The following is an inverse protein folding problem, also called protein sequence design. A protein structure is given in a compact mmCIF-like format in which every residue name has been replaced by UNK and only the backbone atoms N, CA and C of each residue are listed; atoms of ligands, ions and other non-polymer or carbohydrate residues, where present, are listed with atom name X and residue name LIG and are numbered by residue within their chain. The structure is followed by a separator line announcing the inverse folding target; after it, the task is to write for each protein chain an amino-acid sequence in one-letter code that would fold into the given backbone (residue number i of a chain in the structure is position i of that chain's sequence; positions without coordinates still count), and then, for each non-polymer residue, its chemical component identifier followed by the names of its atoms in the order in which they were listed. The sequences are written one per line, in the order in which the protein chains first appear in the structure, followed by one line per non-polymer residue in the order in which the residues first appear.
data_IF_676280157533
#
_entry.id   IF_676280157533
#
_cell.length_a   1.000
_cell.length_b   1.000
_cell.length_c   1.000
_cell.angle_alpha   90.00
_cell.angle_beta   90.00
_cell.angle_gamma   90.00
#
_symmetry.space_group_name_H-M   'P 1'
#
loop_
_entity.id
_entity.type
_entity.pdbx_description
1 polymer ?
#
# COMPACT_ATOMS: atom_id res chain seq x y z
N UNK A 1 -1.56 11.00 -23.29
CA UNK A 1 -1.10 10.77 -25.02
C UNK A 1 0.70 10.95 -25.16
N UNK A 2 0.89 9.82 -25.71
CA UNK A 2 2.56 9.84 -26.13
C UNK A 2 2.63 10.62 -27.38
N UNK A 3 3.71 11.35 -27.75
CA UNK A 3 4.26 12.08 -28.63
C UNK A 3 3.29 11.19 -29.77
N UNK A 4 3.75 10.01 -30.21
CA UNK A 4 2.99 9.90 -31.63
C UNK A 4 1.87 8.70 -31.36
N UNK A 5 1.47 9.11 -30.34
CA UNK A 5 -0.12 7.88 -30.32
C UNK A 5 -0.81 8.36 -28.77
N UNK A 6 -2.30 7.79 -29.08
CA UNK A 6 -3.38 7.85 -27.74
C UNK A 6 -3.40 6.38 -27.49
N UNK A 7 -3.17 5.86 -26.24
CA UNK A 7 -4.06 4.43 -25.54
C UNK A 7 -5.05 5.06 -25.03
N UNK A 8 -6.09 4.23 -25.40
CA UNK A 8 -7.23 4.05 -25.36
C UNK A 8 -7.35 2.31 -24.52
N UNK A 9 -8.09 2.72 -23.43
CA UNK A 9 -8.68 1.30 -22.60
C UNK A 9 -9.91 1.21 -22.67
N UNK A 10 -10.23 0.09 -22.67
CA UNK A 10 -11.53 -0.31 -22.39
C UNK A 10 -11.68 -1.09 -21.09
N UNK A 11 -13.37 -1.85 -20.73
CA UNK A 11 -13.32 -2.48 -19.68
C UNK A 11 -12.25 -4.43 -19.78
N UNK A 12 -11.80 -4.09 -21.39
CA UNK A 12 -11.50 -5.42 -21.65
C UNK A 12 -9.66 -5.31 -22.25
N UNK A 13 -9.74 -4.34 -23.15
CA UNK A 13 -8.45 -4.30 -23.58
C UNK A 13 -7.93 -3.08 -23.73
N UNK A 14 -6.57 -3.02 -24.27
CA UNK A 14 -5.74 -2.06 -24.82
C UNK A 14 -5.48 -1.28 -26.15
N UNK A 15 -5.39 -0.02 -26.90
CA UNK A 15 -5.54 -0.14 -27.86
C UNK A 15 -4.85 0.82 -28.34
N UNK A 16 -3.40 1.44 -29.00
CA UNK A 16 -3.22 2.27 -29.48
C UNK A 16 -3.89 3.04 -30.61
N UNK A 17 -4.16 4.50 -30.59
CA UNK A 17 -5.03 5.03 -31.61
C UNK A 17 -3.84 5.88 -32.56
N UNK A 18 -2.83 5.98 -33.80
CA UNK A 18 -1.87 6.69 -33.92
C UNK A 18 -1.92 7.22 -35.29
N UNK A 19 -1.62 8.32 -35.70
CA UNK A 19 -1.94 9.03 -36.67
C UNK A 19 -1.23 8.74 -38.27
N UNK A 20 -1.25 8.08 -38.96
CA UNK A 20 -0.88 7.45 -40.24
C UNK A 20 -0.68 8.51 -41.46
N UNK A 21 -1.52 9.74 -41.66
CA UNK A 21 -2.11 10.24 -42.79
C UNK A 21 -3.13 9.93 -43.51
N UNK A 22 -2.93 10.06 -44.74
CA UNK A 22 -3.75 9.85 -45.88
C UNK A 22 -3.53 8.62 -46.49
N UNK A 23 -4.89 7.72 -47.02
CA UNK A 23 -6.17 8.32 -47.21
C UNK A 23 -7.00 7.75 -45.54
N UNK A 24 -6.03 7.26 -44.60
CA UNK A 24 -6.74 6.87 -43.58
C UNK A 24 -6.00 7.34 -41.73
N UNK A 25 -6.47 8.44 -41.86
CA UNK A 25 -5.84 10.04 -41.26
C UNK A 25 -5.37 8.95 -39.83
N UNK A 26 -6.39 8.01 -38.66
CA UNK A 26 -5.91 7.44 -38.22
C UNK A 26 -6.18 5.85 -38.21
N UNK A 27 -4.92 5.15 -37.80
CA UNK A 27 -5.16 3.50 -37.39
C UNK A 27 -4.77 3.34 -35.57
N UNK A 28 -6.13 2.28 -35.59
CA UNK A 28 -6.18 1.85 -34.52
C UNK A 28 -5.86 -0.03 -34.33
N UNK A 29 -5.05 -0.19 -33.15
CA UNK A 29 -4.86 -1.37 -32.92
C UNK A 29 -4.58 -1.83 -31.99
N UNK A 30 -4.80 -3.08 -31.23
CA UNK A 30 -5.02 -3.16 -30.19
C UNK A 30 -3.65 -4.14 -29.48
N UNK A 31 -3.14 -3.49 -28.38
CA UNK A 31 -1.52 -3.89 -28.01
C UNK A 31 -2.20 -4.53 -26.73
N UNK A 32 -3.16 -4.99 -25.99
CA UNK A 32 -3.00 -5.66 -24.99
C UNK A 32 -4.96 -6.54 -24.88
N UNK A 33 -4.47 -7.77 -24.33
CA UNK A 33 -5.98 -8.36 -23.89
C UNK A 33 -6.37 -8.70 -22.48
N UNK A 34 -7.26 -8.68 -21.97
CA UNK A 34 -7.55 -9.07 -20.27
C UNK A 34 -6.39 -8.42 -19.32
N UNK A 35 -6.41 -7.04 -20.11
CA UNK A 35 -6.01 -6.16 -19.45
C UNK A 35 -6.79 -4.57 -19.06
N UNK A 36 -7.90 -4.48 -19.24
CA UNK A 36 -9.12 -3.50 -19.31
C UNK A 36 -8.97 -2.72 -17.90
N UNK A 37 -9.64 -1.35 -18.51
CA UNK A 37 -9.06 -0.64 -17.25
C UNK A 37 -10.47 -0.82 -16.18
N UNK A 38 -10.64 -0.61 -14.88
CA UNK A 38 -11.35 -0.69 -13.87
C UNK A 38 -12.36 0.35 -13.63
N UNK A 39 -11.60 1.65 -14.19
CA UNK A 39 -12.23 2.77 -13.95
C UNK A 39 -11.73 4.28 -14.84
N UNK A 40 -12.01 5.36 -15.10
CA UNK A 40 -11.37 6.00 -16.05
C UNK A 40 -10.44 6.41 -15.63
N UNK A 41 -10.35 7.34 -14.24
CA UNK A 41 -9.74 7.99 -13.00
C UNK A 41 -8.33 6.98 -12.72
N UNK A 42 -9.09 5.63 -12.55
CA UNK A 42 -7.44 4.64 -12.12
C UNK A 42 -6.41 4.54 -13.01
N UNK A 43 -6.30 5.65 -13.85
CA UNK A 43 -4.94 5.55 -14.88
C UNK A 43 -4.30 7.18 -14.29
N UNK A 44 -3.03 6.84 -14.62
CA UNK A 44 -1.79 7.55 -14.86
C UNK A 44 -0.74 7.44 -15.04
N UNK A 45 -0.11 8.62 -15.46
CA UNK A 45 1.10 8.77 -16.57
C UNK A 45 2.83 9.08 -15.51
N UNK A 46 3.14 8.43 -15.31
CA UNK A 46 4.64 8.75 -14.97
C UNK A 46 5.96 7.81 -15.35
N UNK A 47 6.73 8.66 -15.36
CA UNK A 47 8.39 8.13 -15.91
C UNK A 47 8.36 7.26 -17.16
N UNK A 48 7.27 7.74 -17.88
CA UNK A 48 7.55 7.50 -19.81
C UNK A 48 6.48 6.32 -19.61
N UNK A 49 5.36 6.21 -18.86
CA UNK A 49 4.65 4.73 -18.71
C UNK A 49 3.44 5.43 -18.23
N UNK A 50 2.34 4.30 -18.70
CA UNK A 50 0.56 4.56 -18.30
C UNK A 50 1.07 3.65 -17.43
N UNK A 51 0.29 3.38 -15.85
CA UNK A 51 -0.12 2.59 -15.36
C UNK A 51 -1.90 2.88 -14.99
N UNK A 52 -2.29 1.50 -14.73
CA UNK A 52 -3.50 1.39 -14.33
C UNK A 52 -3.66 -0.08 -13.51
N UNK A 53 -5.36 0.23 -12.88
CA UNK A 53 -5.61 -1.27 -11.91
C UNK A 53 -6.48 -1.96 -12.89
N UNK A 54 -6.31 -3.04 -12.94
CA UNK A 54 -7.18 -4.00 -14.16
C UNK A 54 -8.72 -3.84 -13.47
N UNK A 55 -9.56 -4.48 -14.40
CA UNK A 55 -11.01 -5.06 -14.38
C UNK A 55 -11.14 -5.95 -13.67
N UNK A 56 -10.92 -7.10 -14.21
CA UNK A 56 -11.11 -8.40 -13.71
C UNK A 56 -9.74 -8.64 -12.94
N UNK A 57 -8.76 -7.92 -11.93
CA UNK A 57 -7.56 -7.55 -11.15
C UNK A 57 -6.23 -7.20 -11.84
N UNK A 58 -5.78 -7.35 -11.10
CA UNK A 58 -4.05 -7.07 -11.45
C UNK A 58 -4.30 -5.48 -11.74
N UNK A 59 -2.73 -4.97 -11.76
CA UNK A 59 -2.44 -3.95 -12.27
C UNK A 59 -1.18 -3.66 -13.21
N UNK A 60 -1.13 -2.89 -14.24
CA UNK A 60 -1.31 -3.10 -15.59
C UNK A 60 0.27 -1.71 -15.33
N UNK A 61 1.01 -1.80 -16.77
CA UNK A 61 1.28 -1.11 -17.37
C UNK A 61 2.10 -0.73 -18.98
N UNK A 62 2.28 0.23 -19.51
CA UNK A 62 2.26 0.51 -20.86
C UNK A 62 3.23 1.43 -21.38
N UNK A 63 4.37 1.00 -21.33
CA UNK A 63 5.67 1.28 -21.78
C UNK A 63 6.20 1.36 -23.53
N UNK A 64 4.73 1.06 -24.58
CA UNK A 64 5.56 0.55 -26.05
C UNK A 64 4.90 -0.84 -26.07
N UNK A 65 4.33 -1.40 -24.95
CA UNK A 65 3.93 -2.67 -24.87
C UNK A 65 3.19 -3.15 -23.33
N UNK A 66 1.55 -3.20 -23.25
CA UNK A 66 1.20 -3.65 -21.95
C UNK A 66 2.16 -5.34 -21.42
N UNK A 67 2.18 -4.78 -20.05
CA UNK A 67 2.85 -6.08 -19.18
C UNK A 67 1.47 -5.49 -17.82
N UNK A 68 1.47 -6.98 -17.11
CA UNK A 68 1.25 -6.42 -16.06
C UNK A 68 2.13 -6.72 -15.18
N UNK A 69 1.88 -6.04 -14.24
CA UNK A 69 3.02 -5.63 -12.54
C UNK A 69 2.80 -6.76 -11.74
N UNK A 70 4.07 -7.46 -11.40
CA UNK A 70 3.71 -8.63 -10.40
C UNK A 70 3.37 -7.86 -8.97
N UNK A 71 2.43 -8.67 -8.49
CA UNK A 71 2.18 -7.99 -7.01
C UNK A 71 2.08 -9.08 -6.12
N UNK A 72 2.11 -8.72 -4.87
CA UNK A 72 2.24 -9.77 -3.55
C UNK A 72 1.23 -9.18 -3.07
N UNK A 73 0.10 -7.87 -3.36
CA UNK A 73 -0.60 -7.58 -3.22
C UNK A 73 -2.17 -7.15 -3.34
N UNK A 74 -2.30 -7.95 -4.75
CA UNK A 74 -3.48 -8.06 -5.66
C UNK A 74 -4.03 -9.15 -4.68
N UNK A 75 -4.13 -10.07 -4.09
CA UNK A 75 -5.45 -10.97 -3.25
C UNK A 75 -5.66 -10.49 -2.11
N UNK A 76 -5.13 -9.63 -1.97
CA UNK A 76 -5.86 -8.29 -0.73
C UNK A 76 -6.37 -6.96 -1.13
N UNK A 77 -6.39 -6.70 -2.42
CA UNK A 77 -6.70 -5.50 -3.30
C UNK A 77 -8.29 -6.20 -4.22
N UNK A 78 -8.21 -7.65 -4.83
CA UNK A 78 -9.22 -7.90 -5.03
C UNK A 78 -9.44 -8.78 -4.82
N UNK A 79 -9.60 -9.22 -3.35
CA UNK A 79 -10.33 -10.57 -2.70
C UNK A 79 -12.24 -10.11 -2.95
N UNK A 80 -12.32 -11.35 -3.37
CA UNK A 80 -14.06 -11.53 -2.87
C UNK A 80 -14.49 -11.66 -2.12
N UNK A 81 -13.96 -12.72 -0.94
CA UNK A 81 -14.21 -12.98 0.30
C UNK A 81 -13.23 -12.08 1.51
N UNK A 82 -14.03 -11.82 2.40
CA UNK A 82 -13.28 -11.65 3.73
C UNK A 82 -13.99 -9.80 4.15
N UNK A 83 -13.82 -9.76 5.52
CA UNK A 83 -14.13 -8.43 5.34
C UNK A 83 -13.08 -7.08 5.37
N UNK A 84 -13.67 -6.28 4.66
CA UNK A 84 -13.09 -5.12 4.74
C UNK A 84 -11.90 -5.50 3.83
N UNK A 85 -11.65 -6.25 2.49
CA UNK A 85 -11.07 -7.05 2.12
C UNK A 85 -11.87 -6.99 0.64
N UNK A 86 -10.29 -6.76 -0.32
CA UNK A 86 -11.05 -6.39 -2.07
C UNK A 86 -11.74 -4.83 -2.15
N UNK A 87 -12.23 -4.68 -3.22
CA UNK A 87 -12.84 -3.54 -3.79
C UNK A 87 -14.52 -3.20 -4.03
N UNK A 88 -15.04 -2.36 -3.57
CA UNK A 88 -16.65 -2.53 -3.98
C UNK A 88 -16.24 -2.15 -5.33
N UNK A 89 -16.58 -3.18 -6.01
CA UNK A 89 -16.74 -2.60 -7.76
C UNK A 89 -18.32 -2.25 -7.82
N UNK A 90 -19.14 -2.06 -7.24
CA UNK A 90 -20.31 -1.23 -7.39
C UNK A 90 -19.94 0.19 -7.34
N UNK A 91 -19.12 0.72 -6.45
CA UNK A 91 -18.18 2.35 -6.44
C UNK A 91 -17.00 2.25 -6.80
N UNK A 92 -16.81 1.48 -8.05
CA UNK A 92 -15.61 1.65 -8.57
C UNK A 92 -15.36 2.87 -9.62
N UNK A 93 -16.24 3.23 -10.24
CA UNK A 93 -16.30 4.98 -10.67
C UNK A 93 -15.34 5.91 -9.58
N UNK A 94 -14.90 5.98 -8.80
CA UNK A 94 -14.95 6.29 -7.39
C UNK A 94 -12.83 6.23 -7.57
N UNK A 95 -12.82 5.03 -8.05
CA UNK A 95 -11.61 5.12 -8.05
C UNK A 95 -10.51 5.59 -8.97
N UNK A 96 -9.37 6.06 -8.36
CA UNK A 96 -8.22 7.11 -9.01
C UNK A 96 -6.87 6.48 -8.76
N UNK A 97 -6.04 6.83 -9.59
CA UNK A 97 -4.77 7.15 -9.61
C UNK A 97 -4.07 8.36 -9.38
N UNK A 98 -2.85 8.38 -8.72
CA UNK A 98 -2.32 9.06 -8.57
C UNK A 98 -0.58 9.05 -8.57
N UNK A 99 0.11 10.06 -9.11
CA UNK A 99 1.62 9.96 -9.13
C UNK A 99 2.29 10.60 -7.84
N UNK A 100 2.67 9.87 -6.93
CA UNK A 100 3.55 10.77 -6.26
C UNK A 100 5.16 10.70 -6.68
N UNK A 101 5.25 11.99 -7.37
CA UNK A 101 6.57 12.03 -7.63
C UNK A 101 7.98 12.07 -6.66
N UNK A 102 7.96 12.86 -5.47
CA UNK A 102 8.52 12.61 -4.70
C UNK A 102 9.66 11.04 -3.99
N UNK A 103 8.78 10.40 -4.22
CA UNK A 103 9.18 8.72 -3.80
C UNK A 103 8.47 7.83 -4.62
N UNK A 104 8.66 8.48 -6.02
CA UNK A 104 8.72 7.54 -7.18
C UNK A 104 7.25 6.37 -6.87
N UNK A 105 6.13 6.51 -6.78
CA UNK A 105 4.96 5.82 -6.25
C UNK A 105 3.78 6.03 -7.16
N UNK A 106 3.02 4.74 -7.44
CA UNK A 106 2.00 5.13 -7.82
C UNK A 106 0.83 4.72 -6.84
N UNK A 107 0.02 5.84 -6.60
CA UNK A 107 -0.99 5.59 -5.64
C UNK A 107 -2.08 5.26 -6.21
N UNK A 108 -3.08 4.32 -5.70
CA UNK A 108 -4.70 4.02 -6.23
C UNK A 108 -5.49 4.07 -5.34
N UNK A 109 -6.38 4.40 -5.19
CA UNK A 109 -7.51 5.06 -4.46
C UNK A 109 -8.59 4.46 -4.56
N UNK A 110 -9.05 3.58 -3.13
CA UNK A 110 -10.26 2.88 -3.92
C UNK A 110 -11.70 3.00 -2.78
N UNK A 111 -12.45 2.25 -2.64
CA UNK A 111 -13.66 1.67 -1.35
C UNK A 111 -13.28 0.65 -1.38
N UNK A 112 -12.97 -0.29 -0.41
CA UNK A 112 -13.09 -1.42 -0.20
C UNK A 112 -14.27 -2.32 -0.01
N UNK A 113 -14.57 -3.44 0.43
CA UNK A 113 -15.56 -4.18 -0.17
C UNK A 113 -16.77 -3.87 0.77
N UNK A 114 -16.37 -2.89 1.82
CA UNK A 114 -17.76 -2.65 2.73
C UNK A 114 -17.66 -1.12 2.75
N UNK A 115 -17.06 -0.84 2.14
CA UNK A 115 -17.17 1.15 1.95
C UNK A 115 -17.86 1.65 0.40
N UNK A 116 -18.60 3.12 0.98
CA UNK A 116 -19.42 3.10 -0.56
C UNK A 116 -19.00 4.73 -0.95
N UNK A 117 -17.44 4.86 0.07
CA UNK A 117 -16.91 5.83 -0.16
C UNK A 117 -14.97 5.46 0.05
N UNK A 118 -14.03 6.28 -0.92
CA UNK A 118 -12.67 5.67 -0.57
C UNK A 118 -12.25 5.80 0.75
N UNK A 119 -11.45 4.27 1.14
CA UNK A 119 -11.10 4.35 2.71
C UNK A 119 -9.58 3.82 2.32
N UNK A 120 -9.58 3.50 1.29
CA UNK A 120 -8.50 2.81 1.25
C UNK A 120 -7.32 3.10 0.15
N UNK A 121 -5.87 2.74 -0.08
CA UNK A 121 -5.29 3.03 -0.85
C UNK A 121 -4.23 1.81 -1.36
N UNK A 122 -3.69 1.27 -2.38
CA UNK A 122 -2.06 0.89 -3.00
C UNK A 122 -1.33 1.39 -3.30
N UNK A 123 -0.14 1.38 -3.26
CA UNK A 123 1.07 1.64 -3.45
C UNK A 123 2.15 1.03 -4.14
N UNK A 124 2.43 1.44 -5.21
CA UNK A 124 3.11 0.90 -6.12
C UNK A 124 5.12 1.88 -6.32
N UNK A 125 5.88 1.44 -5.50
CA UNK A 125 7.16 1.97 -6.19
C UNK A 125 7.60 1.39 -6.94
N UNK A 126 7.55 2.85 -8.84
CA UNK A 126 8.06 1.99 -9.50
C UNK A 126 9.40 1.96 -9.66
N UNK A 127 10.39 1.79 -9.09
CA UNK A 127 12.19 2.09 -8.84
C UNK A 127 12.38 0.83 -8.16
N UNK A 128 11.96 0.94 -7.12
CA UNK A 128 11.88 -0.13 -6.21
C UNK A 128 11.53 -1.58 -6.28
N UNK A 129 10.32 -1.54 -6.89
CA UNK A 129 9.05 -2.82 -7.28
C UNK A 129 8.65 -3.22 -5.96
N UNK A 130 8.54 -2.50 -5.29
CA UNK A 130 7.59 -2.80 -4.06
C UNK A 130 6.37 -2.09 -3.64
N UNK A 131 5.69 -2.70 -3.05
CA UNK A 131 3.95 -2.27 -2.65
C UNK A 131 3.50 -2.51 -1.73
N UNK A 132 2.61 -1.58 -1.13
CA UNK A 132 2.19 -1.14 -0.12
C UNK A 132 0.72 -1.41 0.22
N UNK A 133 0.13 -1.08 1.28
CA UNK A 133 -1.46 -0.94 1.26
C UNK A 133 -1.28 -0.03 2.77
N UNK A 134 -2.42 0.76 2.23
CA UNK A 134 -2.18 1.75 3.32
C UNK A 134 -4.33 1.98 3.34
N UNK A 135 -4.71 2.14 4.45
CA UNK A 135 -5.86 2.69 4.92
C UNK A 135 -6.00 4.32 5.28
N UNK A 136 -6.25 4.64 3.75
CA UNK A 136 -6.11 6.42 3.87
C UNK A 136 -7.10 6.85 2.91
N UNK A 137 -8.22 7.50 3.27
CA UNK A 137 -9.21 7.70 2.32
C UNK A 137 -9.03 9.17 1.94
N UNK A 138 -8.99 9.04 0.86
CA UNK A 138 -8.64 10.54 -0.39
C UNK A 138 -9.54 10.65 -1.40
N UNK A 139 -10.31 11.69 -1.47
CA UNK A 139 -10.86 11.64 -2.71
C UNK A 139 -10.16 12.27 -3.89
N UNK A 140 -9.13 13.17 -3.58
CA UNK A 140 -8.75 13.69 -4.72
C UNK A 140 -7.33 13.62 -3.91
N UNK A 141 -6.03 13.84 -5.25
CA UNK A 141 -4.47 13.72 -4.52
C UNK A 141 -3.98 14.85 -5.79
N UNK A 142 -3.03 15.34 -5.73
CA UNK A 142 -2.18 15.95 -6.60
C UNK A 142 -0.57 16.24 -6.17
N UNK A 143 -0.19 15.64 -7.04
CA UNK A 143 1.26 14.95 -6.72
C UNK A 143 2.34 16.99 -6.27
N UNK A 144 3.72 16.80 -5.97
CA UNK A 144 3.92 17.75 -5.95
C UNK A 144 4.85 18.27 -7.45
N UNK A 145 4.54 19.54 -7.58
CA UNK A 145 4.46 20.58 -8.66
C UNK A 145 4.64 21.91 -8.61
N UNK A 146 3.89 22.85 -8.77
CA UNK A 146 3.79 24.43 -8.13
C UNK A 146 4.01 24.28 -6.74
N UNK A 147 3.51 23.53 -6.01
CA UNK A 147 3.83 23.52 -4.66
C UNK A 147 5.07 22.16 -4.46
N UNK A 148 5.65 22.53 -3.17
CA UNK A 148 6.91 21.80 -2.72
C UNK A 148 6.17 20.25 -2.44
N UNK A 149 5.33 20.18 -1.78
CA UNK A 149 4.75 19.06 -1.07
C UNK A 149 3.40 18.43 -1.95
N UNK A 150 2.83 17.35 -2.24
CA UNK A 150 1.92 16.49 -2.31
C UNK A 150 0.58 17.41 -1.51
N UNK A 151 -0.81 17.23 -2.28
CA UNK A 151 -1.92 17.64 -1.36
C UNK A 151 -3.00 17.10 -1.77
N UNK A 152 -3.94 16.86 -0.70
CA UNK A 152 -5.23 15.87 -1.05
C UNK A 152 -6.24 16.43 -0.59
N UNK A 153 -7.37 15.92 -0.38
CA UNK A 153 -8.68 16.24 0.59
C UNK A 153 -9.52 14.88 0.58
N UNK A 154 -10.01 15.04 1.52
CA UNK A 154 -10.72 13.37 2.04
C UNK A 154 -12.58 14.19 2.25
N UNK A 155 -13.21 13.33 1.83
CA UNK A 155 -14.89 13.84 2.02
C UNK A 155 -14.99 13.47 3.18
N UNK A 156 -15.85 14.11 4.48
CA UNK A 156 -16.20 13.81 5.54
C UNK A 156 -17.59 13.40 5.75
N UNK A 157 -18.49 12.59 6.09
CA UNK A 157 -20.06 12.55 6.21
C UNK A 157 -20.10 12.98 7.31
N UNK A 158 -19.02 12.78 8.66
CA UNK A 158 -19.89 13.48 10.09
C UNK A 158 -19.11 14.87 10.35
N UNK A 159 -18.32 15.34 9.51
CA UNK A 159 -18.38 16.63 9.70
C UNK A 159 -19.37 17.82 9.22
N UNK A 160 -19.90 18.35 10.15
CA UNK A 160 -21.26 19.29 9.70
C UNK A 160 -20.60 20.65 8.81
N UNK A 161 -21.27 21.36 8.04
CA UNK A 161 -20.33 22.41 7.74
C UNK A 161 -20.79 23.28 8.51
N UNK A 162 -19.45 24.50 9.70
CA UNK A 162 -20.37 25.49 10.03
C UNK A 162 -20.43 26.21 9.48
N UNK A 163 -21.64 26.51 8.25
CA UNK A 163 -21.66 27.64 7.47
C UNK A 163 -23.10 28.25 7.87
N UNK A 164 -23.37 29.37 8.26
CA UNK A 164 -24.17 30.35 8.38
C UNK A 164 -25.57 28.99 7.79
N UNK A 165 -26.45 28.62 8.75
CA UNK A 165 -28.25 28.53 7.82
C UNK A 165 -28.32 29.45 6.44
N UNK A 166 -28.68 29.40 5.63
CA UNK A 166 -29.65 30.03 4.68
C UNK A 166 -30.95 29.39 4.27
N UNK A 167 -31.82 30.09 4.87
CA UNK A 167 -33.28 30.10 5.28
C UNK A 167 -33.37 28.69 6.37
N UNK A 168 -32.51 28.52 6.83
CA UNK A 168 -33.28 27.46 8.39
C UNK A 168 -32.99 26.24 7.86
N UNK A 169 -32.51 25.95 6.72
CA UNK A 169 -32.58 24.16 6.29
C UNK A 169 -31.13 24.23 6.34
N UNK A 170 -30.91 23.14 7.46
CA UNK A 170 -29.68 22.36 7.63
C UNK A 170 -29.49 21.41 6.80
N UNK A 171 -28.75 21.62 6.08
CA UNK A 171 -28.05 21.20 4.65
C UNK A 171 -26.87 20.12 4.68
N UNK A 172 -26.93 19.24 5.52
CA UNK A 172 -25.95 17.84 5.97
C UNK A 172 -24.99 17.72 5.01
N UNK A 173 -24.41 18.70 4.08
CA UNK A 173 -23.59 18.29 2.69
C UNK A 173 -21.98 17.81 4.05
N UNK A 174 -21.46 16.76 3.87
CA UNK A 174 -20.23 16.95 3.84
C UNK A 174 -18.99 17.40 3.86
N UNK A 175 -18.19 17.61 4.53
CA UNK A 175 -17.34 18.75 4.48
C UNK A 175 -15.98 18.30 4.14
N UNK A 176 -15.30 18.71 3.48
CA UNK A 176 -14.17 18.61 2.86
C UNK A 176 -13.18 18.45 3.44
N UNK A 177 -11.91 18.19 3.46
CA UNK A 177 -10.90 18.38 4.20
C UNK A 177 -9.65 18.38 3.44
N UNK A 178 -8.59 19.52 3.80
CA UNK A 178 -7.62 19.47 2.83
C UNK A 178 -5.94 19.01 3.55
N UNK A 179 -5.17 18.74 3.15
CA UNK A 179 -4.31 17.75 3.76
C UNK A 179 -2.85 18.18 2.88
N UNK A 180 -1.89 18.69 3.68
CA UNK A 180 -0.41 18.69 2.90
C UNK A 180 0.24 17.12 3.07
N UNK A 181 0.28 16.17 2.78
CA UNK A 181 1.49 15.36 2.60
C UNK A 181 2.63 14.94 2.57
N UNK A 182 3.33 13.92 2.96
CA UNK A 182 4.78 14.00 3.27
C UNK A 182 5.26 15.12 4.22
N UNK A 183 4.51 15.47 4.87
CA UNK A 183 4.83 16.46 5.81
C UNK A 183 4.81 15.93 7.23
N UNK A 184 6.11 15.90 8.37
CA UNK A 184 6.07 15.11 9.72
C UNK A 184 5.95 14.18 9.54
N UNK A 185 5.57 13.66 10.79
CA UNK A 185 5.54 11.91 11.26
C UNK A 185 4.37 11.37 11.46
N UNK A 186 3.15 12.36 12.04
CA UNK A 186 2.34 12.14 12.41
C UNK A 186 1.06 12.80 11.46
N UNK A 187 -0.54 12.18 11.64
CA UNK A 187 -1.43 12.54 10.88
C UNK A 187 -2.16 14.30 12.01
N UNK A 188 -2.44 15.33 11.22
CA UNK A 188 -3.29 15.96 11.62
C UNK A 188 -4.46 15.94 11.76
N UNK A 189 -4.83 15.60 13.16
CA UNK A 189 -6.82 15.71 13.05
C UNK A 189 -7.53 17.00 13.02
N UNK A 190 -8.91 16.67 12.47
CA UNK A 190 -9.34 17.76 12.80
C UNK A 190 -9.37 19.46 13.67
N UNK A 191 -8.86 18.40 14.28
CA UNK A 191 -9.37 19.59 15.84
C UNK A 191 -7.42 20.24 15.86
N UNK A 192 -6.86 19.70 15.12
CA UNK A 192 -5.17 20.16 15.27
C UNK A 192 -4.11 19.19 15.73
N UNK A 193 -5.24 18.08 16.50
CA UNK A 193 -4.33 17.43 17.73
C UNK A 193 -3.49 16.68 17.01
N UNK A 194 -2.02 16.00 16.91
CA UNK A 194 -1.61 14.98 16.51
C UNK A 194 -1.95 13.83 16.37
N UNK A 195 -2.10 12.52 15.27
CA UNK A 195 -2.67 11.56 15.41
C UNK A 195 -1.22 10.54 14.74
N UNK A 196 -1.53 9.34 15.40
CA UNK A 196 -0.31 8.31 15.19
C UNK A 196 -0.30 7.79 14.00
N UNK A 197 0.52 7.85 13.10
CA UNK A 197 0.18 7.35 11.69
C UNK A 197 0.52 6.01 11.94
N UNK A 198 0.03 4.43 12.34
CA UNK A 198 0.14 3.31 12.48
C UNK A 198 0.96 2.44 11.26
N UNK A 199 2.17 2.21 10.74
CA UNK A 199 2.84 1.72 10.36
C UNK A 199 3.16 0.27 10.58
N UNK A 200 3.53 -1.15 10.07
CA UNK A 200 3.87 -2.18 10.02
C UNK A 200 4.46 -2.67 8.95
N UNK A 201 5.49 -4.02 9.23
CA UNK A 201 5.91 -4.60 8.33
C UNK A 201 5.95 -5.89 8.93
N UNK A 202 5.64 -7.05 8.32
CA UNK A 202 5.70 -8.21 8.36
C UNK A 202 6.23 -9.09 7.49
N UNK A 203 7.24 -10.03 8.04
CA UNK A 203 8.14 -11.05 6.87
C UNK A 203 6.94 -12.32 6.68
N UNK A 204 6.85 -12.91 5.50
CA UNK A 204 6.60 -14.46 5.69
C UNK A 204 7.24 -15.33 6.75
N UNK A 205 6.81 -16.53 6.66
CA UNK A 205 7.50 -17.46 7.43
C UNK A 205 8.93 -18.15 6.77
N UNK A 206 10.11 -17.55 8.00
CA UNK A 206 11.26 -18.08 7.63
C UNK A 206 11.74 -19.51 8.31
N UNK A 207 12.88 -20.31 8.07
CA UNK A 207 13.70 -20.76 8.45
C UNK A 207 15.10 -21.15 8.59
N UNK A 208 15.65 -21.73 8.99
CA UNK A 208 17.31 -22.03 9.14
C UNK A 208 18.10 -22.45 7.53
N UNK A 209 17.35 -23.02 6.73
CA UNK A 209 18.11 -23.47 5.29
C UNK A 209 17.06 -23.14 4.36
N UNK A 210 17.69 -22.37 3.71
CA UNK A 210 16.89 -22.28 2.30
C UNK A 210 17.10 -23.83 1.38
N UNK A 211 15.90 -24.53 0.83
CA UNK A 211 15.31 -25.68 0.33
C UNK A 211 15.78 -26.26 1.64
N UNK A 212 15.83 -26.27 2.36
CA UNK A 212 16.12 -27.78 3.79
C UNK A 212 14.58 -28.39 4.03
N UNK A 213 14.65 -29.48 4.38
CA UNK A 213 13.56 -30.19 4.73
C UNK A 213 12.36 -29.78 6.22
N UNK A 214 12.51 -28.37 6.26
CA UNK A 214 12.22 -28.31 7.82
C UNK A 214 12.06 -29.11 8.96
N UNK A 215 13.20 -29.85 8.82
CA UNK A 215 13.16 -30.70 10.02
C UNK A 215 13.94 -30.23 11.20
N UNK A 216 14.61 -29.12 11.02
CA UNK A 216 15.28 -28.68 12.55
C UNK A 216 14.16 -27.37 13.32
N UNK A 217 14.57 -27.68 14.14
CA UNK A 217 14.25 -26.97 15.40
C UNK A 217 15.18 -25.81 15.10
N UNK A 218 14.95 -24.44 15.02
CA UNK A 218 15.87 -23.36 15.22
C UNK A 218 15.29 -22.29 16.89
N UNK A 219 16.21 -22.09 17.25
CA UNK A 219 16.53 -21.28 18.62
C UNK A 219 17.25 -20.06 17.86
N UNK A 220 16.11 -18.84 18.03
CA UNK A 220 16.56 -17.59 17.85
C UNK A 220 17.03 -16.96 19.33
N UNK A 221 17.72 -16.97 20.12
CA UNK A 221 18.67 -16.57 21.06
C UNK A 221 18.69 -14.85 21.07
N UNK A 222 18.86 -14.31 19.87
CA UNK A 222 18.77 -12.56 20.20
C UNK A 222 18.31 -11.86 19.08
N UNK A 223 17.82 -10.70 18.61
CA UNK A 223 17.85 -10.24 17.40
C UNK A 223 18.27 -8.75 17.59
N UNK A 224 19.34 -8.14 17.04
CA UNK A 224 19.94 -7.28 16.41
C UNK A 224 19.07 -6.42 15.18
N UNK A 225 18.32 -4.97 16.41
CA UNK A 225 17.70 -4.11 15.85
C UNK A 225 18.57 -3.24 14.61
N UNK A 226 18.14 -3.52 13.94
CA UNK A 226 19.19 -2.09 12.47
C UNK A 226 17.91 -1.19 12.07
N UNK A 227 17.90 0.09 12.76
CA UNK A 227 16.91 0.91 12.38
C UNK A 227 18.07 2.43 12.03
N UNK A 228 17.26 3.46 11.02
CA UNK A 228 18.27 4.11 11.27
C UNK A 228 17.02 5.02 11.45
N UNK A 229 17.53 6.18 11.87
CA UNK A 229 16.48 7.58 12.49
C UNK A 229 15.58 7.41 13.13
N UNK A 230 15.97 6.36 13.84
CA UNK A 230 14.85 5.49 15.33
C UNK A 230 14.13 6.78 16.27
N UNK A 231 12.99 7.31 15.99
CA UNK A 231 12.61 8.40 17.17
C UNK A 231 11.32 7.86 17.67
N UNK A 232 10.91 7.80 19.11
CA UNK A 232 10.25 7.36 19.84
C UNK A 232 10.77 5.48 19.57
N UNK A 233 9.36 4.74 19.71
CA UNK A 233 9.44 3.09 19.89
C UNK A 233 8.91 2.36 19.03
N UNK A 234 9.38 1.22 18.72
CA UNK A 234 8.94 0.72 17.61
C UNK A 234 8.87 -0.75 18.46
N UNK A 235 7.50 -1.68 18.05
CA UNK A 235 7.22 -2.61 18.66
C UNK A 235 7.67 -4.28 17.53
N UNK A 236 8.07 -5.18 18.08
CA UNK A 236 8.98 -6.14 17.94
C UNK A 236 8.15 -7.25 18.34
N UNK A 237 7.13 -8.01 17.49
CA UNK A 237 6.82 -9.55 17.67
C UNK A 237 7.52 -10.64 16.65
N UNK A 238 7.59 -11.22 17.35
CA UNK A 238 8.00 -13.14 17.26
C UNK A 238 7.03 -13.84 16.99
N UNK A 239 6.65 -14.42 15.60
CA UNK A 239 5.56 -15.82 15.86
C UNK A 239 6.31 -16.54 15.16
N UNK A 240 6.09 -18.24 16.08
CA UNK A 240 6.63 -19.22 15.84
C UNK A 240 5.59 -20.48 15.63
N UNK A 241 6.12 -21.15 14.54
CA UNK A 241 5.23 -22.04 14.09
C UNK A 241 5.82 -23.35 13.72
N UNK A 242 5.41 -24.52 14.16
CA UNK A 242 5.92 -25.96 13.70
C UNK A 242 5.61 -26.30 12.21
N UNK A 243 4.42 -26.04 11.66
CA UNK A 243 3.98 -26.47 10.64
C UNK A 243 3.38 -25.13 9.54
N UNK A 244 3.98 -25.07 8.01
CA UNK A 244 3.46 -23.95 7.41
C UNK A 244 1.63 -23.35 7.61
N UNK A 245 1.54 -25.33 8.03
CA UNK A 245 -0.70 -24.39 7.60
C UNK A 245 -1.04 -24.36 9.37
N UNK A 246 -0.15 -24.02 10.42
CA UNK A 246 -0.47 -24.26 11.85
C UNK A 246 -0.87 -23.02 12.36
N UNK A 247 -1.63 -22.30 12.65
CA UNK A 247 -1.80 -21.43 13.44
C UNK A 247 -0.27 -21.50 14.83
N UNK A 248 0.03 -20.49 14.89
CA UNK A 248 0.95 -20.38 16.13
C UNK A 248 1.20 -20.74 16.97
N UNK A 249 1.56 -21.97 17.54
CA UNK A 249 2.20 -23.33 18.32
C UNK A 249 2.20 -22.77 19.82
N UNK A 250 2.07 -20.91 20.06
CA UNK A 250 2.94 -20.27 21.10
C UNK A 250 1.86 -18.98 21.13
N UNK A 251 1.74 -18.47 22.28
CA UNK A 251 1.48 -16.83 21.91
C UNK A 251 3.00 -16.30 21.24
N UNK A 252 2.60 -15.03 20.54
CA UNK A 252 3.84 -14.05 20.25
C UNK A 252 4.82 -14.11 21.11
N UNK A 253 6.18 -13.46 20.76
CA UNK A 253 6.95 -13.36 21.54
C UNK A 253 6.85 -12.17 21.95
N UNK A 254 7.05 -11.20 22.45
CA UNK A 254 6.83 -9.89 22.47
C UNK A 254 5.53 -8.95 23.03
N UNK A 255 4.71 -7.85 22.37
CA UNK A 255 6.14 -6.90 22.36
C UNK A 255 7.26 -7.30 22.66
N UNK A 256 8.33 -6.74 22.08
CA UNK A 256 9.97 -6.05 22.76
C UNK A 256 9.77 -4.39 21.79
N UNK A 257 9.67 -3.57 23.09
CA UNK A 257 9.80 -2.44 22.76
C UNK A 257 11.09 -2.00 22.57
N UNK A 258 11.63 -1.56 21.14
CA UNK A 258 12.92 -1.20 20.83
C UNK A 258 12.74 0.32 20.91
N UNK A 259 14.14 1.08 21.20
CA UNK A 259 14.19 2.50 20.81
C UNK A 259 15.77 2.61 20.54
N UNK A 260 16.16 3.78 20.04
CA UNK A 260 17.59 4.07 19.54
C UNK A 260 18.54 4.24 20.74
N UNK A 261 18.29 3.60 22.07
CA UNK A 261 19.18 3.03 23.02
C UNK A 261 19.59 1.43 23.04
N UNK A 262 18.74 0.91 22.39
CA UNK A 262 18.49 -0.60 22.30
C UNK A 262 19.19 -1.42 21.27
N UNK A 263 20.27 -1.65 21.55
CA UNK A 263 21.49 -2.61 20.62
C UNK A 263 21.05 -4.04 20.10
N UNK A 264 20.57 -4.39 21.46
CA UNK A 264 20.06 -5.89 21.21
C UNK A 264 18.90 -6.48 21.98
N UNK A 265 18.03 -7.32 21.48
CA UNK A 265 16.73 -8.25 22.12
C UNK A 265 17.11 -9.45 22.37
N UNK A 266 17.29 -9.97 23.66
CA UNK A 266 17.53 -11.26 23.84
C UNK A 266 16.23 -11.54 23.91
N UNK A 267 16.22 -12.99 22.78
CA UNK A 267 14.73 -14.40 23.24
C UNK A 267 15.57 -15.43 23.54
N UNK A 268 14.39 -16.25 23.78
CA UNK A 268 14.17 -17.24 23.45
C UNK A 268 13.20 -18.43 23.14
N UNK A 269 13.50 -17.48 21.17
CA UNK A 269 12.05 -18.33 20.82
C UNK A 269 12.87 -19.60 20.34
N UNK A 270 11.87 -20.63 20.12
CA UNK A 270 11.88 -22.11 19.67
C UNK A 270 11.00 -22.43 18.79
N UNK A 271 11.51 -22.98 17.09
CA UNK A 271 10.62 -23.35 16.29
C UNK A 271 11.18 -23.39 15.29
N UNK A 272 10.13 -24.16 14.06
CA UNK A 272 10.30 -24.52 13.03
C UNK A 272 10.49 -23.46 11.69
N UNK A 273 9.48 -22.51 11.78
CA UNK A 273 9.26 -21.60 11.25
C UNK A 273 8.77 -20.37 12.36
N UNK A 274 9.27 -19.03 11.68
CA UNK A 274 9.63 -17.94 12.35
C UNK A 274 8.66 -17.11 11.50
N UNK A 275 8.07 -15.82 11.78
CA UNK A 275 7.80 -14.39 11.64
C UNK A 275 8.02 -13.73 12.17
N UNK A 276 8.41 -12.67 11.84
CA UNK A 276 8.73 -11.17 12.66
C UNK A 276 7.41 -9.96 11.83
N UNK A 277 7.22 -9.48 13.13
CA UNK A 277 6.16 -8.04 12.74
C UNK A 277 7.06 -7.09 13.59
N UNK A 278 7.23 -5.83 12.84
CA UNK A 278 7.46 -4.98 13.45
C UNK A 278 6.62 -3.48 12.99
N UNK A 279 6.44 -2.84 14.00
CA UNK A 279 5.42 -1.72 14.01
C UNK A 279 5.22 -0.92 15.25
N UNK A 280 4.57 0.26 15.03
CA UNK A 280 4.46 1.55 15.87
C UNK A 280 3.28 1.91 15.30
N UNK A 281 2.93 2.75 16.62
CA UNK A 281 1.81 3.04 17.03
C UNK A 281 1.68 4.32 17.96
N UNK A 282 1.90 5.27 18.35
CA UNK A 282 2.68 6.56 19.23
C UNK A 282 3.01 7.48 18.45
N UNK A 283 2.34 8.84 18.82
CA UNK A 283 2.27 9.53 17.83
C UNK A 283 3.74 10.10 18.03
N UNK A 284 4.81 10.48 16.98
CA UNK A 284 6.14 10.98 17.10
C UNK A 284 6.85 9.56 16.79
N UNK A 285 6.48 8.83 16.62
CA UNK A 285 7.41 7.33 16.16
C UNK A 285 7.61 7.48 14.73
N UNK A 286 8.94 7.45 14.38
CA UNK A 286 9.46 7.87 12.85
C UNK A 286 10.41 6.42 12.63
N UNK A 287 10.54 5.97 11.68
CA UNK A 287 12.14 4.56 11.50
C UNK A 287 11.99 4.60 10.53
N UNK A 288 13.29 3.63 9.84
CA UNK A 288 13.59 3.15 8.87
C UNK A 288 14.03 2.02 9.38
N UNK A 289 13.47 1.25 8.90
CA UNK A 289 14.10 -0.48 9.05
C UNK A 289 14.94 -0.92 7.72
N UNK A 290 16.33 -1.42 8.08
CA UNK A 290 17.07 -1.60 7.33
C UNK A 290 17.13 -3.42 7.58
N UNK A 291 17.97 -3.79 8.03
CA UNK A 291 18.03 -5.53 8.39
C UNK A 291 17.78 -5.99 9.03
N UNK A 292 17.43 -7.38 9.67
CA UNK A 292 16.93 -8.26 10.39
C UNK A 292 18.07 -8.94 10.39
N UNK A 293 18.95 -8.96 11.72
CA UNK A 293 19.66 -9.93 11.79
C UNK A 293 19.49 -10.57 13.20
N UNK A 294 19.64 -12.01 13.50
CA UNK A 294 19.19 -12.79 14.68
C UNK A 294 21.04 -13.40 14.48
N UNK A 295 21.13 -13.41 15.71
CA UNK A 295 21.39 -15.09 16.50
C UNK A 295 20.93 -16.18 16.55
N UNK A 296 20.62 -17.13 15.47
CA UNK A 296 20.15 -18.57 15.44
C UNK A 296 20.52 -19.86 15.58
N UNK A 297 20.34 -20.20 16.45
CA UNK A 297 21.15 -21.78 16.45
C UNK A 297 20.15 -22.88 15.85
N UNK A 298 21.06 -24.45 15.48
CA UNK A 298 19.97 -25.46 15.46
C UNK A 298 19.47 -25.99 16.54
N UNK A 299 18.48 -26.26 17.03
CA UNK A 299 18.40 -27.02 18.62
C UNK A 299 17.55 -28.30 18.25
N UNK A 300 17.89 -29.20 17.61
CA UNK A 300 17.53 -30.65 17.26
C UNK A 300 16.67 -30.90 16.32
N UNK A 301 16.28 -32.14 15.96
CA UNK A 301 15.48 -33.26 15.23
C UNK A 301 14.20 -33.29 15.51
N UNK A 302 13.00 -33.52 15.36
CA UNK A 302 11.89 -33.93 15.85
C UNK A 302 10.90 -34.79 14.45
#
# INVERSE_FOLDING_TARGET
SGKDYNLILTDQAAYVMQFVGTPFTFSIRQVGTNCGCIGQHSIVYANGAVYWMGFAGGFFRFDGTVKQIPSLVEDFVFATTGDNVGINYSSAELIYASHNSLFNEIVWFYPSANADQIDRSVLYNYVENTWATITLARTTFSDASTYSLPYATQFNTTLTPQYPLVNGVTNSFGASTYFAHETGVNEVGLDSVPVAIPAFVESGDFQLHEGGDAEYLMRVNRFLPDFKNLEGNVLITLQLKDYPIQNPTSSPLGPFTVNSTISKVDTRARGRLASIKIENTAVGDNWRFGEFRADVNVDGRR
#
